data_IF_100236968048
#
_entry.id   IF_100236968048
#
_cell.length_a   1.000
_cell.length_b   1.000
_cell.length_c   1.000
_cell.angle_alpha   90.00
_cell.angle_beta   90.00
_cell.angle_gamma   90.00
#
_symmetry.space_group_name_H-M   'P 1'
#
loop_
_entity.id
_entity.type
_entity.pdbx_description
1 polymer ?
#
# COMPACT_ATOMS: atom_id res chain seq x y z
N UNK A 1 -1.98 4.66 -26.83
CA UNK A 1 -1.14 5.66 -26.11
C UNK A 1 -0.16 5.75 -25.19
N UNK A 2 0.83 5.56 -25.06
CA UNK A 2 2.06 5.02 -24.16
C UNK A 2 1.87 5.92 -22.52
N UNK A 3 0.93 5.59 -21.82
CA UNK A 3 0.93 6.61 -20.74
C UNK A 3 2.19 7.06 -19.87
N UNK A 4 2.58 8.25 -20.28
CA UNK A 4 3.66 8.69 -19.13
C UNK A 4 3.31 8.98 -17.86
N UNK A 5 3.95 8.22 -16.62
CA UNK A 5 3.95 8.34 -15.86
C UNK A 5 4.32 9.68 -14.91
N UNK A 6 3.27 9.74 -14.39
CA UNK A 6 3.43 11.70 -13.54
C UNK A 6 2.96 11.53 -11.99
N UNK A 7 4.67 11.93 -11.40
CA UNK A 7 4.14 11.00 -10.09
C UNK A 7 4.51 12.46 -9.33
N UNK A 8 5.08 13.80 -10.37
CA UNK A 8 5.24 14.87 -9.56
C UNK A 8 4.27 16.22 -9.88
N UNK A 9 3.24 16.23 -9.82
CA UNK A 9 1.95 17.14 -9.92
C UNK A 9 2.40 18.94 -9.78
N UNK A 10 1.53 19.55 -9.71
CA UNK A 10 1.69 21.09 -9.76
C UNK A 10 2.66 21.50 -8.19
N UNK A 11 3.15 22.49 -8.07
CA UNK A 11 3.28 22.59 -6.50
C UNK A 11 2.16 23.40 -5.48
N UNK A 12 0.96 23.48 -6.04
CA UNK A 12 0.09 23.80 -5.85
C UNK A 12 -0.96 23.43 -6.20
N UNK A 13 -2.28 22.77 -5.33
CA UNK A 13 -3.70 22.24 -6.00
C UNK A 13 -4.15 21.49 -4.67
N UNK A 14 -5.15 20.46 -4.77
CA UNK A 14 -6.00 20.07 -4.25
C UNK A 14 -5.37 18.40 -3.37
N UNK A 15 -5.35 18.73 -2.12
CA UNK A 15 -4.71 17.49 -1.33
C UNK A 15 -5.66 15.79 -1.27
N UNK A 16 -4.81 15.01 -1.76
CA UNK A 16 -5.24 13.90 -2.14
C UNK A 16 -6.05 13.64 -0.93
N UNK A 17 -5.98 13.50 0.22
CA UNK A 17 -6.65 12.97 1.53
C UNK A 17 -7.59 13.97 1.97
N UNK A 18 -7.14 15.90 2.06
CA UNK A 18 -8.79 15.94 3.12
C UNK A 18 -9.19 17.58 1.96
N UNK A 19 -8.46 17.61 0.64
CA UNK A 19 -9.09 18.38 -0.33
C UNK A 19 -9.03 19.70 0.01
N UNK A 20 -7.89 19.95 0.64
CA UNK A 20 -7.81 21.34 1.04
C UNK A 20 -6.85 21.84 -0.39
N UNK A 21 -6.98 22.68 -0.71
CA UNK A 21 -6.84 23.40 -2.07
C UNK A 21 -5.34 24.58 -1.61
N UNK A 22 -4.53 24.54 -1.64
CA UNK A 22 -3.02 24.88 -1.48
C UNK A 22 -1.35 24.29 -2.22
N UNK A 23 -0.55 24.68 -0.75
CA UNK A 23 0.59 23.85 -1.69
C UNK A 23 0.76 22.82 -1.34
N UNK A 24 1.49 21.92 -2.30
CA UNK A 24 1.46 20.68 -2.10
C UNK A 24 3.15 19.96 -2.03
N UNK A 25 3.21 18.94 -1.06
CA UNK A 25 4.27 18.02 -0.45
C UNK A 25 4.63 17.12 -1.18
N UNK A 26 5.93 16.22 -0.91
CA UNK A 26 5.82 15.13 -1.80
C UNK A 26 6.20 14.31 -0.83
N UNK A 27 4.98 12.97 -0.74
CA UNK A 27 4.96 11.67 0.09
C UNK A 27 6.05 11.27 -0.88
N UNK A 28 6.61 10.24 0.28
CA UNK A 28 7.50 8.79 -0.25
C UNK A 28 6.56 7.61 0.12
N UNK A 29 6.67 6.68 -0.99
CA UNK A 29 5.72 5.78 -1.20
C UNK A 29 6.37 4.65 -1.48
N UNK A 30 6.57 3.63 -0.44
CA UNK A 30 6.35 3.31 1.17
C UNK A 30 7.43 4.60 2.16
N UNK A 31 6.86 4.80 2.69
CA UNK A 31 7.62 5.76 3.64
C UNK A 31 9.05 5.48 3.75
N UNK A 32 10.14 6.53 3.75
CA UNK A 32 12.10 6.72 3.86
C UNK A 32 12.42 5.78 5.23
N UNK A 33 11.34 5.43 6.35
CA UNK A 33 12.01 5.36 7.90
C UNK A 33 11.50 3.46 7.36
N UNK A 34 10.52 3.09 7.02
CA UNK A 34 10.44 1.37 6.41
C UNK A 34 11.10 1.18 5.42
N UNK A 35 11.65 1.69 4.42
CA UNK A 35 12.39 0.86 3.08
C UNK A 35 13.64 2.30 2.63
N UNK A 36 15.01 2.23 2.59
CA UNK A 36 15.88 3.25 2.36
C UNK A 36 15.74 3.31 1.09
N UNK A 37 15.47 4.99 0.66
CA UNK A 37 15.11 5.30 -1.30
C UNK A 37 16.18 5.00 -1.67
N UNK A 38 16.10 4.61 -3.20
CA UNK A 38 17.55 3.75 -4.10
C UNK A 38 16.83 5.04 -5.06
N UNK A 39 17.45 4.35 -6.31
CA UNK A 39 17.03 5.06 -7.37
C UNK A 39 16.51 3.51 -8.20
N UNK A 40 14.83 4.05 -8.67
CA UNK A 40 14.06 2.98 -9.17
C UNK A 40 13.64 3.26 -10.57
N UNK A 41 13.64 2.27 -11.25
CA UNK A 41 12.69 2.54 -12.54
C UNK A 41 11.00 1.84 -12.44
N UNK A 42 10.27 2.80 -12.77
CA UNK A 42 8.96 2.98 -12.32
C UNK A 42 8.34 2.64 -14.10
N UNK A 43 7.41 1.54 -14.10
CA UNK A 43 6.83 1.20 -15.17
C UNK A 43 5.17 0.96 -14.65
N UNK A 44 4.03 0.91 -15.61
CA UNK A 44 2.75 0.82 -15.59
C UNK A 44 2.32 -0.77 -15.16
N UNK A 45 1.74 -0.95 -14.69
CA UNK A 45 1.69 -2.74 -13.94
C UNK A 45 1.64 -3.72 -15.54
N UNK A 46 0.36 -2.67 -16.44
CA UNK A 46 0.53 -3.88 -17.58
C UNK A 46 1.27 -3.86 -18.25
N UNK A 47 2.40 -2.85 -18.55
CA UNK A 47 3.60 -2.87 -19.49
C UNK A 47 4.25 -3.96 -18.96
N UNK A 48 4.37 -4.47 -17.76
CA UNK A 48 5.25 -5.06 -17.04
C UNK A 48 4.58 -6.67 -17.56
N UNK A 49 3.49 -7.24 -17.15
CA UNK A 49 2.89 -8.27 -17.65
C UNK A 49 3.16 -8.25 -18.94
N UNK A 50 2.99 -7.64 -19.79
CA UNK A 50 2.87 -7.77 -21.45
C UNK A 50 4.60 -7.48 -21.32
N UNK A 51 5.05 -8.39 -22.72
CA UNK A 51 6.62 -9.12 -23.10
C UNK A 51 7.32 -8.28 -23.49
N UNK A 52 6.11 -6.90 -24.34
CA UNK A 52 6.62 -5.81 -25.15
C UNK A 52 7.59 -4.75 -24.27
N UNK A 53 8.33 -4.31 -25.61
CA UNK A 53 9.20 -2.51 -24.58
C UNK A 53 8.36 -1.51 -23.79
N UNK A 54 8.47 -1.98 -22.28
CA UNK A 54 7.70 -1.17 -21.86
C UNK A 54 8.12 0.47 -21.80
N UNK A 55 7.97 1.51 -21.82
CA UNK A 55 7.93 2.93 -20.81
C UNK A 55 8.49 2.36 -19.92
N UNK A 56 9.75 3.52 -19.46
CA UNK A 56 10.43 3.75 -17.96
C UNK A 56 10.23 5.07 -17.63
N UNK A 57 9.84 5.31 -16.05
CA UNK A 57 10.47 6.66 -15.75
C UNK A 57 11.61 6.31 -14.44
N UNK A 58 12.78 6.96 -14.49
CA UNK A 58 14.12 7.23 -13.58
C UNK A 58 12.88 7.78 -12.42
N UNK A 59 12.97 6.90 -10.94
CA UNK A 59 13.53 7.68 -9.64
C UNK A 59 14.12 7.57 -9.48
N UNK A 60 14.87 9.50 -8.54
CA UNK A 60 16.25 8.52 -8.28
C UNK A 60 16.67 8.82 -6.82
N UNK A 61 15.74 8.70 -5.64
CA UNK A 61 14.88 8.83 -4.37
C UNK A 61 13.99 8.01 -4.13
N UNK A 62 13.49 6.87 -4.61
CA UNK A 62 12.57 6.36 -4.26
C UNK A 62 10.82 7.14 -5.37
N UNK A 63 10.02 5.88 -4.56
CA UNK A 63 8.81 6.55 -6.02
C UNK A 63 8.18 8.17 -4.51
N UNK A 64 7.99 9.28 -5.19
CA UNK A 64 7.19 10.46 -4.57
C UNK A 64 6.59 10.57 -5.08
N UNK A 65 5.19 10.88 -4.57
CA UNK A 65 4.30 12.11 -5.32
C UNK A 65 3.68 12.93 -4.76
N UNK A 66 3.76 14.34 -5.60
CA UNK A 66 3.68 15.71 -4.62
C UNK A 66 1.84 15.57 -5.22
N UNK A 67 0.97 15.62 -3.76
CA UNK A 67 -0.23 15.33 -3.96
C UNK A 67 -0.87 15.82 -2.34
N UNK A 68 -0.19 16.19 -1.74
CA UNK A 68 -1.21 16.44 -0.14
C UNK A 68 -0.38 17.26 0.08
N UNK A 69 -1.16 18.05 1.04
CA UNK A 69 -0.64 19.49 1.91
C UNK A 69 0.03 18.77 3.58
N UNK A 70 0.77 19.85 3.50
CA UNK A 70 1.67 19.48 5.23
C UNK A 70 1.18 19.34 5.99
N UNK A 71 -0.36 19.62 6.34
CA UNK A 71 -0.88 19.02 7.25
C UNK A 71 -1.41 17.77 7.48
N UNK A 72 -1.93 17.06 6.31
CA UNK A 72 -2.19 15.58 6.21
C UNK A 72 -0.60 14.89 5.96
N UNK A 73 0.51 15.47 5.24
CA UNK A 73 1.87 14.67 5.13
C UNK A 73 2.56 14.91 6.67
N UNK A 74 2.72 15.75 7.19
CA UNK A 74 3.68 16.30 7.45
C UNK A 74 3.32 15.99 9.10
N UNK A 75 2.25 16.52 9.67
CA UNK A 75 1.70 16.60 10.91
C UNK A 75 0.92 15.27 11.30
N UNK A 76 0.20 14.65 10.37
CA UNK A 76 -0.82 13.45 10.54
C UNK A 76 0.02 11.97 10.13
N UNK A 77 0.52 11.87 8.67
CA UNK A 77 1.04 10.87 7.95
C UNK A 77 2.70 10.80 8.65
N UNK A 78 3.60 11.41 8.35
CA UNK A 78 4.95 11.56 9.32
C UNK A 78 5.18 11.72 10.20
N UNK A 79 4.35 12.43 11.14
CA UNK A 79 4.29 12.60 12.53
C UNK A 79 3.33 11.96 13.29
N UNK A 80 2.55 11.32 12.89
CA UNK A 80 1.63 10.34 14.10
C UNK A 80 1.55 8.79 13.41
N UNK A 81 1.25 8.37 12.41
CA UNK A 81 0.58 7.32 11.45
C UNK A 81 2.06 6.48 11.55
N UNK A 82 3.09 6.89 10.42
CA UNK A 82 3.94 6.57 10.16
C UNK A 82 4.90 5.91 11.15
N UNK A 83 5.17 6.34 12.37
CA UNK A 83 6.07 5.93 13.40
C UNK A 83 5.48 4.59 13.46
N UNK A 84 4.44 4.25 13.52
CA UNK A 84 4.17 2.63 13.69
C UNK A 84 3.78 1.72 12.53
N UNK A 85 3.86 1.94 11.57
CA UNK A 85 4.07 1.86 9.62
C UNK A 85 5.81 0.65 9.96
N UNK A 86 6.38 2.17 10.27
CA UNK A 86 8.14 1.75 10.72
C UNK A 86 8.37 0.78 11.50
N UNK A 87 7.71 0.46 12.83
CA UNK A 87 8.14 -0.03 13.59
C UNK A 87 7.81 -1.32 12.98
N UNK A 88 6.30 -1.26 12.77
CA UNK A 88 5.84 -2.98 12.45
C UNK A 88 6.81 -3.63 11.38
N UNK A 89 6.90 -2.58 10.41
CA UNK A 89 7.63 -3.77 9.33
C UNK A 89 9.11 -3.93 9.24
N UNK A 90 9.73 -2.65 10.58
CA UNK A 90 10.85 -3.10 11.36
C UNK A 90 10.94 -4.59 11.45
N UNK A 91 10.18 -4.69 12.46
CA UNK A 91 9.73 -6.25 13.64
C UNK A 91 9.78 -7.45 12.14
N UNK A 92 9.20 -7.26 11.80
CA UNK A 92 8.75 -8.57 10.35
C UNK A 92 10.08 -8.16 10.00
N UNK A 93 10.70 -7.73 9.58
CA UNK A 93 12.22 -7.05 9.01
C UNK A 93 13.17 -7.99 9.59
N UNK A 94 13.65 -8.07 10.87
CA UNK A 94 14.40 -8.45 11.67
C UNK A 94 14.09 -10.29 11.50
N UNK A 95 13.01 -10.41 12.18
CA UNK A 95 12.08 -11.71 11.85
C UNK A 95 13.06 -12.35 10.33
N UNK A 96 12.75 -12.04 9.76
CA UNK A 96 13.12 -12.24 8.31
C UNK A 96 14.39 -12.62 7.88
N UNK A 97 15.14 -11.61 8.73
CA UNK A 97 16.71 -11.75 8.76
C UNK A 97 17.33 -12.57 9.72
N UNK A 98 16.62 -12.91 10.09
CA UNK A 98 16.97 -13.95 11.63
C UNK A 98 17.53 -15.23 10.95
N UNK A 99 18.41 -15.68 11.50
CA UNK A 99 18.93 -17.30 11.28
C UNK A 99 17.93 -18.34 12.66
N UNK A 100 17.03 -17.34 13.23
CA UNK A 100 15.75 -18.31 13.52
C UNK A 100 15.43 -19.33 12.56
N UNK A 101 14.71 -20.94 13.69
CA UNK A 101 13.12 -21.27 12.58
C UNK A 101 12.15 -20.65 13.29
N UNK A 102 11.44 -19.62 12.12
CA UNK A 102 10.54 -19.06 12.83
C UNK A 102 9.04 -19.77 12.64
N UNK A 103 8.11 -19.99 13.61
CA UNK A 103 6.99 -20.32 13.61
C UNK A 103 6.01 -19.85 12.25
N UNK A 104 5.25 -20.65 11.65
CA UNK A 104 4.56 -19.99 10.21
C UNK A 104 4.05 -19.06 10.53
N UNK A 105 3.57 -18.63 12.08
CA UNK A 105 2.80 -17.79 12.08
C UNK A 105 3.09 -16.94 13.56
N UNK A 106 3.51 -15.77 13.95
CA UNK A 106 3.72 -15.32 15.07
C UNK A 106 2.75 -14.16 15.24
N UNK A 107 2.48 -13.51 16.74
CA UNK A 107 1.82 -12.57 17.08
C UNK A 107 3.29 -11.27 17.24
N UNK A 108 2.76 -10.22 16.64
CA UNK A 108 3.51 -9.11 16.78
C UNK A 108 2.41 -7.89 17.53
N UNK A 109 3.09 -7.37 18.42
CA UNK A 109 2.55 -5.90 18.85
C UNK A 109 2.71 -4.40 18.36
N UNK A 110 1.46 -4.05 17.93
CA UNK A 110 1.55 -3.17 17.02
C UNK A 110 -0.08 -2.16 17.63
N UNK A 111 -0.11 -0.98 17.27
CA UNK A 111 -1.30 -0.19 17.19
C UNK A 111 -2.28 -0.23 15.52
N UNK A 112 -2.59 -0.86 15.64
CA UNK A 112 -3.63 -1.41 14.97
C UNK A 112 -4.48 -0.07 13.54
N UNK A 113 -4.97 0.65 14.93
CA UNK A 113 -5.65 1.71 14.44
C UNK A 113 -5.17 3.07 13.54
N UNK A 114 -3.81 3.15 14.05
CA UNK A 114 -2.70 4.25 13.05
C UNK A 114 -2.20 3.30 12.08
N UNK A 115 -1.89 2.09 12.59
CA UNK A 115 -0.88 1.12 10.85
C UNK A 115 -2.02 1.66 9.89
N UNK A 116 -3.07 0.90 10.23
CA UNK A 116 -4.29 1.70 9.07
C UNK A 116 -4.50 2.70 8.23
N UNK A 117 -4.18 3.97 9.21
CA UNK A 117 -4.40 5.66 8.93
C UNK A 117 -2.82 5.71 7.91
N UNK A 118 -1.69 5.26 8.74
CA UNK A 118 -0.82 5.15 8.15
C UNK A 118 -0.87 4.86 6.09
N UNK A 119 -0.80 3.47 6.12
CA UNK A 119 -1.04 2.44 5.12
C UNK A 119 -1.94 2.92 3.98
N UNK A 120 -3.39 3.53 4.38
CA UNK A 120 -4.57 4.50 3.71
C UNK A 120 -3.93 5.70 3.14
N UNK A 121 -2.93 6.42 3.94
CA UNK A 121 -2.74 7.54 3.60
C UNK A 121 -1.82 7.78 2.96
N UNK A 122 -0.61 7.00 2.45
CA UNK A 122 0.17 6.55 1.32
C UNK A 122 -0.21 6.21 0.06
N UNK A 123 -1.89 4.92 0.25
CA UNK A 123 -2.10 4.78 -0.83
C UNK A 123 -3.49 5.95 -1.57
N UNK A 124 -3.53 6.85 -0.65
CA UNK A 124 -4.65 7.92 -1.05
C UNK A 124 -3.21 9.48 -1.99
N UNK A 125 -2.11 8.66 -1.49
CA UNK A 125 -0.99 9.89 -2.07
C UNK A 125 -0.69 9.34 -3.33
N UNK A 126 -0.90 8.57 -3.73
CA UNK A 126 -0.59 7.62 -4.96
C UNK A 126 -1.30 8.57 -6.14
N UNK A 127 -0.81 8.62 -7.29
CA UNK A 127 -1.25 9.66 -8.47
C UNK A 127 -1.39 10.96 -8.24
N UNK A 128 -1.71 11.58 -9.42
CA UNK A 128 -1.57 13.03 -9.26
C UNK A 128 -3.13 13.58 -9.33
N UNK A 129 -3.51 14.56 -8.95
CA UNK A 129 -4.78 15.18 -9.16
C UNK A 129 -6.07 14.36 -9.21
N UNK A 130 -6.00 13.60 -8.04
CA UNK A 130 -6.81 12.02 -7.63
C UNK A 130 -7.69 12.40 -6.62
N UNK A 131 -8.25 13.66 -6.01
CA UNK A 131 -8.90 13.93 -4.99
C UNK A 131 -10.49 13.42 -5.85
N UNK A 132 -10.96 12.88 -5.66
CA UNK A 132 -12.47 12.15 -6.01
C UNK A 132 -13.45 11.83 -4.71
N UNK A 133 -13.79 12.90 -4.90
CA UNK A 133 -14.78 12.22 -3.13
C UNK A 133 -15.99 11.77 -3.55
N UNK A 134 -16.24 10.33 -3.24
CA UNK A 134 -17.65 9.66 -3.63
C UNK A 134 -18.00 8.92 -2.13
N UNK A 135 -18.86 8.58 -1.62
CA UNK A 135 -19.32 8.17 -0.06
C UNK A 135 -18.06 6.96 0.84
N UNK A 136 -17.22 5.96 0.15
CA UNK A 136 -16.71 5.84 0.39
C UNK A 136 -15.19 6.48 1.16
N UNK A 137 -14.96 7.05 -0.22
CA UNK A 137 -13.41 8.04 0.17
C UNK A 137 -13.81 9.14 1.09
N UNK A 138 -14.84 9.56 1.08
CA UNK A 138 -15.57 10.79 2.35
C UNK A 138 -15.65 9.87 3.58
N UNK A 139 -15.59 8.56 3.76
CA UNK A 139 -15.74 7.96 5.35
C UNK A 139 -14.06 7.64 5.64
N UNK A 140 -13.38 6.94 4.72
CA UNK A 140 -11.91 6.74 4.87
C UNK A 140 -11.19 8.53 5.11
N UNK A 141 -11.45 9.89 4.16
CA UNK A 141 -10.96 10.85 4.62
C UNK A 141 -11.17 11.31 6.23
N UNK A 142 -12.26 10.96 6.98
CA UNK A 142 -13.01 11.33 8.04
C UNK A 142 -12.17 10.44 9.26
N UNK A 143 -12.07 8.97 9.01
CA UNK A 143 -10.99 8.44 9.53
C UNK A 143 -9.60 8.90 9.75
N UNK A 144 -9.15 9.02 8.75
CA UNK A 144 -7.70 9.48 8.30
C UNK A 144 -7.67 11.10 9.47
N UNK A 145 -8.91 11.86 9.63
CA UNK A 145 -8.35 13.41 9.82
C UNK A 145 -8.93 13.14 11.31
N UNK A 146 -9.66 12.19 11.87
CA UNK A 146 -10.21 12.45 13.24
C UNK A 146 -9.77 11.08 13.61
N UNK A 147 -9.11 10.79 14.77
CA UNK A 147 -8.57 9.93 15.36
C UNK A 147 -9.09 8.56 16.16
N UNK A 148 -11.10 9.66 16.35
CA UNK A 148 -11.67 9.28 16.80
C UNK A 148 -13.20 8.54 16.31
N UNK A 149 -12.83 8.40 15.15
CA UNK A 149 -13.34 7.71 14.12
C UNK A 149 -13.48 6.10 14.18
N UNK A 150 -13.93 4.80 14.16
CA UNK A 150 -13.65 3.79 14.04
C UNK A 150 -13.35 3.67 11.99
N UNK A 151 -12.64 2.44 11.80
CA UNK A 151 -12.76 2.29 10.81
C UNK A 151 -13.46 2.19 9.51
N UNK A 152 -13.70 2.72 8.58
CA UNK A 152 -14.65 2.70 7.79
C UNK A 152 -15.23 1.28 7.47
N UNK A 153 -16.92 0.99 7.40
CA UNK A 153 -17.41 0.01 7.29
C UNK A 153 -16.98 -0.70 5.29
N UNK A 154 -17.64 -1.67 4.97
CA UNK A 154 -17.44 -2.09 3.58
C UNK A 154 -16.14 -2.29 3.27
N UNK A 155 -14.96 -2.39 3.89
CA UNK A 155 -13.63 -2.41 3.39
C UNK A 155 -12.96 -3.42 4.37
N UNK A 156 -11.82 -4.45 3.90
CA UNK A 156 -11.16 -5.07 4.27
C UNK A 156 -9.88 -4.47 4.32
N UNK A 157 -8.90 -4.80 5.29
CA UNK A 157 -7.63 -4.36 5.16
C UNK A 157 -6.28 -5.31 5.66
N UNK A 158 -6.54 -6.03 4.37
CA UNK A 158 -5.29 -7.24 4.31
C UNK A 158 -3.87 -7.06 4.12
N UNK A 159 -3.20 -7.87 4.64
CA UNK A 159 -1.31 -7.69 5.19
C UNK A 159 -0.66 -9.03 4.44
N UNK A 160 0.23 -9.25 4.43
CA UNK A 160 1.11 -10.68 4.17
C UNK A 160 2.38 -10.31 4.20
N UNK A 161 3.08 -11.24 4.57
CA UNK A 161 4.61 -11.13 4.46
C UNK A 161 5.12 -11.01 2.76
N UNK A 162 5.98 -9.90 2.46
CA UNK A 162 6.39 -9.95 1.42
C UNK A 162 7.86 -9.66 1.28
N UNK A 163 8.86 -10.70 1.10
CA UNK A 163 10.16 -10.34 0.98
C UNK A 163 11.13 -10.38 -0.04
N UNK A 164 10.31 -9.13 -0.83
CA UNK A 164 10.61 -9.29 -2.18
C UNK A 164 10.97 -7.82 -2.58
N UNK A 165 12.00 -7.77 -3.41
CA UNK A 165 12.93 -6.59 -3.11
C UNK A 165 12.11 -4.93 -4.11
N UNK A 166 10.94 -6.41 -5.13
CA UNK A 166 10.57 -5.18 -5.93
C UNK A 166 9.54 -4.09 -4.98
N UNK A 167 8.99 -3.12 -5.69
CA UNK A 167 7.47 -2.25 -5.28
C UNK A 167 6.51 -1.85 -6.03
N UNK A 168 5.50 -2.46 -5.30
CA UNK A 168 4.29 -2.19 -6.70
C UNK A 168 3.28 -1.31 -5.83
N UNK A 169 2.86 0.00 -5.93
CA UNK A 169 1.70 0.64 -6.03
C UNK A 169 0.77 0.78 -6.87
N UNK A 170 -0.49 0.24 -6.28
CA UNK A 170 -1.57 0.03 -7.19
C UNK A 170 -2.46 0.71 -6.76
N UNK A 171 -3.45 1.72 -7.60
CA UNK A 171 -4.78 2.26 -6.96
C UNK A 171 -5.60 2.25 -8.49
N UNK A 172 -6.65 2.11 -7.80
CA UNK A 172 -8.02 1.89 -7.83
C UNK A 172 -8.02 0.63 -8.84
N UNK A 173 -7.57 -0.19 -8.76
CA UNK A 173 -7.27 -1.56 -9.55
C UNK A 173 -9.08 -2.53 -9.64
N UNK A 174 -9.71 -2.74 -10.47
CA UNK A 174 -10.64 -3.53 -10.76
C UNK A 174 -10.08 -5.00 -10.28
N UNK A 175 -11.00 -5.97 -9.81
CA UNK A 175 -10.28 -7.64 -10.01
C UNK A 175 -11.99 -8.21 -10.43
N UNK A 176 -12.06 -9.28 -11.26
CA UNK A 176 -13.19 -10.09 -11.25
C UNK A 176 -13.11 -11.67 -11.31
N UNK A 177 -13.12 -12.54 -9.91
CA UNK A 177 -13.50 -13.90 -10.49
C UNK A 177 -14.42 -14.34 -11.18
N UNK A 178 -13.92 -14.35 -12.57
CA UNK A 178 -15.57 -15.10 -13.54
C UNK A 178 -15.59 -16.52 -13.09
N UNK A 179 -15.29 -17.60 -12.09
CA UNK A 179 -15.92 -18.24 -11.22
C UNK A 179 -16.78 -18.71 -10.37
N UNK A 180 -16.92 -17.77 -10.03
CA UNK A 180 -18.09 -17.49 -8.77
C UNK A 180 -18.37 -16.11 -8.45
N UNK A 181 -18.22 -15.03 -9.34
CA UNK A 181 -18.76 -13.65 -9.81
C UNK A 181 -18.10 -12.84 -8.80
N UNK A 182 -17.03 -13.20 -7.96
CA UNK A 182 -16.33 -12.16 -6.68
C UNK A 182 -16.52 -11.12 -7.82
N UNK A 183 -16.27 -9.56 -7.16
CA UNK A 183 -15.73 -8.70 -7.62
C UNK A 183 -15.49 -7.73 -6.08
N UNK A 184 -14.18 -6.36 -6.47
CA UNK A 184 -13.56 -6.11 -5.94
C UNK A 184 -13.18 -4.89 -6.58
N UNK A 185 -13.21 -3.78 -5.63
CA UNK A 185 -11.87 -2.83 -5.72
C UNK A 185 -11.08 -2.89 -5.39
N UNK A 186 -9.84 -2.55 -5.42
CA UNK A 186 -8.70 -2.45 -4.21
C UNK A 186 -7.60 -1.87 -4.76
N UNK A 187 -7.02 -1.29 -3.96
CA UNK A 187 -5.75 -0.43 -3.44
C UNK A 187 -4.60 -1.33 -3.40
N UNK A 188 -3.42 -1.28 -3.39
CA UNK A 188 -2.19 -2.28 -3.07
C UNK A 188 -0.66 -1.62 -3.30
N UNK A 189 -0.36 -1.83 -1.66
CA UNK A 189 1.22 -0.76 -1.23
C UNK A 189 2.05 -2.37 -1.19
N UNK A 190 2.86 -3.26 -1.60
CA UNK A 190 3.84 -3.60 -1.70
C UNK A 190 5.28 -3.23 -1.59
N UNK A 191 5.97 -3.54 -0.69
CA UNK A 191 7.49 -3.11 -0.16
C UNK A 191 8.00 -3.79 0.65
N UNK A 192 9.55 -4.17 0.25
CA UNK A 192 9.94 -5.22 1.38
C UNK A 192 9.83 -4.51 3.04
N UNK A 193 9.47 -5.77 4.01
CA UNK A 193 8.73 -6.97 4.42
C UNK A 193 7.56 -7.13 4.11
N UNK A 194 6.84 -6.00 3.64
CA UNK A 194 5.21 -6.54 3.95
C UNK A 194 4.17 -5.85 2.56
N UNK A 195 3.05 -6.44 2.25
CA UNK A 195 2.10 -5.70 1.60
C UNK A 195 0.75 -5.92 2.34
N UNK A 196 0.37 -5.05 2.09
CA UNK A 196 -0.98 -4.56 2.45
C UNK A 196 -1.89 -4.26 1.42
N UNK A 197 -3.30 -4.42 1.85
CA UNK A 197 -4.22 -4.59 0.48
C UNK A 197 -5.14 -4.10 1.35
N UNK A 198 -5.79 -2.38 0.83
CA UNK A 198 -7.28 -2.17 1.04
C UNK A 198 -8.38 -2.53 0.21
N UNK A 199 -8.96 -3.68 0.49
CA UNK A 199 -10.22 -4.45 -0.53
C UNK A 199 -11.81 -3.94 0.06
N UNK A 200 -12.38 -3.50 -1.32
CA UNK A 200 -13.49 -3.13 -0.91
C UNK A 200 -14.51 -3.95 -1.95
N UNK A 201 -15.36 -5.16 -1.52
CA UNK A 201 -15.97 -5.83 -1.86
C UNK A 201 -17.04 -5.28 -2.72
N UNK A 202 -17.87 -5.50 -3.54
CA UNK A 202 -19.07 -5.27 -3.87
C UNK A 202 -20.01 -6.75 -3.66
N UNK A 203 -19.99 -8.03 -3.61
CA UNK A 203 -20.38 -8.71 -3.10
C UNK A 203 -19.98 -9.66 -1.98
N UNK A 204 -19.45 -8.81 -0.94
CA UNK A 204 -18.84 -9.82 0.16
C UNK A 204 -17.71 -11.07 0.12
N UNK A 205 -16.99 -11.13 -1.26
CA UNK A 205 -15.53 -11.53 -1.48
C UNK A 205 -14.36 -11.30 -0.84
N UNK A 206 -14.28 -12.42 -0.17
CA UNK A 206 -12.43 -11.91 0.99
C UNK A 206 -11.44 -12.63 0.52
N UNK A 207 -10.16 -12.42 0.64
CA UNK A 207 -9.19 -12.85 0.30
C UNK A 207 -9.08 -13.73 1.73
N UNK A 208 -8.02 -14.77 1.36
CA UNK A 208 -7.61 -15.46 2.12
C UNK A 208 -6.29 -15.27 3.41
N UNK A 209 -6.73 -13.81 3.36
CA UNK A 209 -5.26 -13.37 4.32
C UNK A 209 -5.95 -12.74 5.66
N UNK A 210 -4.75 -12.43 6.10
CA UNK A 210 -4.89 -11.60 7.74
C UNK A 210 -5.84 -10.65 7.45
N UNK A 211 -6.69 -9.48 8.10
CA UNK A 211 -7.49 -8.48 8.03
C UNK A 211 -7.48 -7.97 9.20
N UNK A 212 -6.55 -6.50 9.35
CA UNK A 212 -6.61 -5.82 10.18
C UNK A 212 -7.69 -5.02 10.61
N UNK A 213 -8.53 -5.41 10.25
CA UNK A 213 -10.02 -4.47 10.36
C UNK A 213 -10.31 -5.14 12.00
N UNK A 214 -9.94 -6.46 12.04
CA UNK A 214 -10.63 -7.51 12.98
C UNK A 214 -9.76 -7.14 13.93
N UNK A 215 -8.67 -6.42 14.10
CA UNK A 215 -8.05 -6.07 15.44
C UNK A 215 -8.38 -4.50 15.57
N UNK A 216 -8.97 -3.96 14.86
CA UNK A 216 -10.16 -2.68 15.57
C UNK A 216 -10.30 -2.64 16.80
N UNK A 217 -9.18 -1.46 17.43
CA UNK A 217 -9.57 -0.87 18.51
C UNK A 217 -10.06 -0.01 19.00
N UNK A 218 -10.71 0.08 20.40
CA UNK A 218 -11.56 1.48 20.85
C UNK A 218 -10.60 2.38 20.78
N UNK A 219 -9.52 2.64 20.94
CA UNK A 219 -8.96 3.52 20.93
C UNK A 219 -7.12 3.37 20.25
N UNK A 220 -7.30 4.50 19.38
CA UNK A 220 -5.95 5.09 18.54
C UNK A 220 -4.53 3.95 18.90
N UNK A 221 -4.39 4.49 20.18
CA UNK A 221 -3.00 4.17 20.81
C UNK A 221 -3.07 2.45 21.52
N UNK A 222 -4.49 2.49 21.83
CA UNK A 222 -4.11 0.35 22.09
C UNK A 222 -3.11 -0.32 21.15
N UNK A 223 -2.56 -1.00 22.13
CA UNK A 223 -1.40 -1.47 21.52
C UNK A 223 -2.12 -3.32 21.71
N UNK A 224 -2.04 -3.94 20.38
CA UNK A 224 -2.87 -5.29 20.27
C UNK A 224 -1.72 -6.17 19.68
N UNK A 225 -1.46 -7.46 19.84
CA UNK A 225 -0.69 -8.42 19.12
C UNK A 225 -1.69 -9.20 17.82
N UNK A 226 -0.87 -8.69 16.23
CA UNK A 226 -1.45 -8.80 15.01
C UNK A 226 -0.53 -10.14 14.90
N UNK A 227 -1.39 -10.78 14.23
CA UNK A 227 -0.87 -12.40 14.04
C UNK A 227 -0.34 -11.93 12.67
N UNK A 228 0.85 -12.27 12.55
CA UNK A 228 1.72 -12.15 11.16
C UNK A 228 2.06 -13.54 10.86
N UNK A 229 1.28 -14.01 9.51
CA UNK A 229 1.88 -14.96 8.85
C UNK A 229 3.39 -15.22 8.08
N UNK A 230 4.20 -16.08 8.36
CA UNK A 230 5.54 -16.27 7.78
C UNK A 230 5.36 -17.17 6.47
N UNK A 231 4.61 -18.42 6.48
CA UNK A 231 4.50 -19.31 5.50
C UNK A 231 3.16 -19.55 5.28
N UNK A 232 2.71 -20.35 4.45
CA UNK A 232 3.40 -19.53 3.19
C UNK A 232 3.25 -18.24 2.72
N UNK A 233 4.85 -18.31 1.59
CA UNK A 233 4.54 -16.98 1.32
C UNK A 233 4.26 -16.65 -0.10
N UNK A 234 3.70 -15.86 -0.14
CA UNK A 234 2.52 -15.31 -1.41
C UNK A 234 3.47 -14.97 -2.77
N UNK A 235 3.14 -15.87 -3.63
CA UNK A 235 3.94 -15.08 -4.96
C UNK A 235 4.21 -13.83 -5.46
N UNK A 236 5.41 -13.29 -5.70
CA UNK A 236 5.58 -11.47 -5.87
C UNK A 236 4.37 -10.61 -6.28
N UNK A 237 4.08 -11.81 -7.53
CA UNK A 237 2.93 -10.95 -8.41
C UNK A 237 1.60 -10.95 -7.98
N UNK A 238 1.12 -11.53 -6.68
CA UNK A 238 -0.08 -11.53 -6.32
C UNK A 238 -0.76 -10.57 -6.05
N UNK A 239 -2.08 -9.97 -6.86
CA UNK A 239 -3.14 -9.22 -6.89
C UNK A 239 -2.44 -8.28 -8.03
N UNK A 240 -1.43 -8.96 -8.92
CA UNK A 240 -0.68 -7.98 -10.11
C UNK A 240 -1.39 -8.95 -11.16
N UNK A 241 -0.90 -10.28 -11.37
CA UNK A 241 -1.25 -11.14 -12.29
C UNK A 241 -2.59 -12.06 -11.55
N UNK A 242 -3.21 -12.14 -12.96
CA UNK A 242 -4.32 -12.69 -12.78
C UNK A 242 -4.52 -14.10 -12.77
N UNK A 243 -4.76 -14.67 -11.90
CA UNK A 243 -5.35 -16.42 -12.20
C UNK A 243 -5.82 -17.13 -13.16
N UNK A 244 -6.26 -18.49 -13.13
CA UNK A 244 -6.78 -18.65 -14.50
C UNK A 244 -8.43 -18.24 -14.57
N UNK A 245 -9.01 -17.65 -13.41
CA UNK A 245 -10.37 -17.39 -12.94
C UNK A 245 -10.38 -15.90 -12.80
N UNK A 246 -9.29 -15.00 -13.50
CA UNK A 246 -9.49 -13.99 -12.32
C UNK A 246 -9.37 -13.16 -13.95
N UNK A 247 -9.91 -11.63 -13.91
CA UNK A 247 -9.75 -10.64 -14.57
C UNK A 247 -9.12 -9.11 -13.82
N UNK A 248 -7.80 -8.79 -13.74
CA UNK A 248 -7.69 -7.39 -13.46
C UNK A 248 -8.00 -6.19 -14.43
N UNK A 249 -8.17 -5.21 -14.02
CA UNK A 249 -8.10 -3.67 -14.43
C UNK A 249 -7.48 -2.62 -13.48
N UNK A 250 -6.63 -2.13 -14.07
CA UNK A 250 -5.54 -1.50 -13.46
C UNK A 250 -6.41 0.05 -13.94
N UNK A 251 -6.10 0.95 -12.78
CA UNK A 251 -6.48 2.45 -12.92
C UNK A 251 -4.75 2.99 -13.89
N UNK A 252 -4.96 4.15 -14.21
CA UNK A 252 -4.05 4.47 -14.76
C UNK A 252 -2.31 4.95 -14.30
N UNK A 253 -2.55 5.03 -12.48
CA UNK A 253 -1.81 5.14 -11.70
C UNK A 253 -0.94 4.35 -11.56
N UNK A 254 -1.61 3.05 -11.23
CA UNK A 254 -1.04 1.39 -10.93
C UNK A 254 0.37 1.53 -11.66
N UNK A 255 0.99 1.37 -10.90
CA UNK A 255 3.00 1.44 -10.84
C UNK A 255 3.48 0.48 -10.09
N UNK A 256 4.69 0.22 -11.19
CA UNK A 256 5.50 -1.02 -10.71
C UNK A 256 6.84 -0.24 -10.32
N UNK A 257 7.65 -0.36 -9.36
CA UNK A 257 9.00 -0.02 -8.99
C UNK A 257 10.00 -1.04 -8.81
N UNK A 258 10.89 -0.70 -9.61
CA UNK A 258 12.45 -1.83 -9.58
C UNK A 258 13.63 -1.49 -8.78
N UNK A 259 13.65 -1.89 -8.25
CA UNK A 259 15.52 -1.08 -7.46
C UNK A 259 16.83 -1.22 -8.85
N UNK A 260 17.41 -0.23 -9.39
CA UNK A 260 18.31 -0.77 -10.28
C UNK A 260 19.65 -1.47 -9.63
N UNK A 261 19.97 -1.65 -8.61
CA UNK A 261 20.92 -2.64 -7.76
C UNK A 261 20.90 -3.70 -7.05
N UNK A 262 21.40 -5.01 -7.41
CA UNK A 262 20.64 -5.90 -6.08
C UNK A 262 21.60 -5.23 -4.63
N UNK A 263 20.28 -4.95 -3.79
CA UNK A 263 20.57 -5.27 -2.15
C UNK A 263 19.77 -6.22 -1.35
N UNK A 264 20.22 -7.17 -0.62
CA UNK A 264 19.51 -8.26 0.21
C UNK A 264 19.38 -9.69 -0.65
N UNK A 265 19.83 -10.37 0.09
CA UNK A 265 19.55 -11.84 0.11
C UNK A 265 18.73 -12.55 -0.69
N UNK A 266 18.06 -12.68 -2.18
CA UNK A 266 17.42 -13.68 -2.73
C UNK A 266 16.96 -14.87 -1.19
N UNK A 267 16.11 -14.58 -0.97
CA UNK A 267 15.61 -15.80 0.52
C UNK A 267 15.93 -16.67 -0.30
N UNK A 268 16.45 -17.94 -0.29
CA UNK A 268 16.07 -19.20 -0.69
C UNK A 268 15.13 -19.95 0.15
N UNK A 269 14.00 -19.74 -0.54
CA UNK A 269 12.75 -20.17 -0.31
C UNK A 269 12.78 -21.68 -0.17
#
# INVERSE_FOLDING_TARGET
>A
MPLQMITRGAKSGICNICGANGPLTEDHTPPKGCVRPTAMELQHVTHRLDAEKAIKTKAHDGVKYRTLCSRCNNAFLGGRYDPVLIDFTRQVSHLLASDLLLPTTMPLPTKPALLIRAIWGHLAAVGVDRYLKGPLTTQWRDFFLDETLPVPGGSNFYYWVYPYRRQALVRDAGTLDISNGGQSIYWLMKFYPMAFCVWMPQNGWTLGYRDLVVCRSSYPDDVVDVMVDFAPVPHELTLEAPTTTQAIMFGKDSIVANSRAPRGRILQV
#
